data_IF_674271182720
#
_entry.id   IF_674271182720
#
_cell.length_a   1.000
_cell.length_b   1.000
_cell.length_c   1.000
_cell.angle_alpha   90.00
_cell.angle_beta   90.00
_cell.angle_gamma   90.00
#
_symmetry.space_group_name_H-M   'P 1'
#
loop_
_entity.id
_entity.type
_entity.pdbx_description
1 polymer ?
#
# COMPACT_ATOMS: atom_id res chain seq x y z
N UNK A 1 -68.89 -2.79 -34.80
CA UNK A 1 -67.58 -2.41 -35.34
C UNK A 1 -66.93 -1.87 -34.43
N UNK A 2 -65.86 -2.15 -34.56
CA UNK A 2 -64.32 -1.89 -33.32
C UNK A 2 -64.20 -1.34 -34.08
N UNK A 3 -63.24 -0.30 -33.17
CA UNK A 3 -62.40 0.62 -33.93
C UNK A 3 -61.00 0.67 -33.35
N UNK A 4 -59.69 0.49 -33.64
CA UNK A 4 -58.82 -0.10 -33.59
C UNK A 4 -58.17 1.60 -33.45
N UNK A 5 -56.94 1.99 -32.13
CA UNK A 5 -56.63 3.17 -32.06
C UNK A 5 -55.07 2.87 -32.31
N UNK A 6 -53.92 3.42 -32.77
CA UNK A 6 -52.82 2.95 -33.61
C UNK A 6 -51.71 3.21 -32.01
N UNK A 7 -50.57 2.94 -32.02
CA UNK A 7 -49.48 3.17 -30.99
C UNK A 7 -48.58 4.15 -31.15
N UNK A 8 -48.76 4.04 -29.99
CA UNK A 8 -47.57 5.24 -29.60
C UNK A 8 -46.14 4.86 -28.94
N UNK A 9 -44.88 4.39 -30.05
CA UNK A 9 -43.79 4.25 -29.43
C UNK A 9 -42.54 4.66 -30.48
N UNK A 10 -42.74 5.86 -30.28
CA UNK A 10 -41.83 6.45 -31.10
C UNK A 10 -40.66 8.14 -30.57
N UNK A 11 -40.48 7.52 -29.56
CA UNK A 11 -39.92 8.93 -28.67
C UNK A 11 -38.93 8.72 -27.48
N UNK A 12 -38.49 7.22 -27.64
CA UNK A 12 -38.14 7.34 -26.52
C UNK A 12 -36.57 6.01 -26.59
N UNK A 13 -35.98 6.51 -28.37
CA UNK A 13 -34.86 6.02 -28.25
C UNK A 13 -34.00 7.24 -28.63
N UNK A 14 -33.95 8.42 -28.86
CA UNK A 14 -33.63 9.36 -29.08
C UNK A 14 -33.00 10.33 -28.11
N UNK A 15 -33.16 10.43 -27.00
CA UNK A 15 -32.55 10.88 -25.45
C UNK A 15 -31.67 10.23 -24.51
N UNK A 16 -31.21 8.92 -25.16
CA UNK A 16 -30.42 7.79 -24.42
C UNK A 16 -28.95 7.62 -24.98
N UNK A 17 -28.20 8.59 -25.80
CA UNK A 17 -27.24 8.40 -26.76
C UNK A 17 -26.43 10.46 -26.47
N UNK A 18 -26.66 11.30 -25.22
CA UNK A 18 -25.95 12.14 -24.95
C UNK A 18 -25.87 12.30 -23.97
N UNK A 19 -25.69 10.89 -22.67
CA UNK A 19 -25.57 10.87 -21.47
C UNK A 19 -24.22 9.47 -21.40
N UNK A 20 -23.84 9.38 -22.19
CA UNK A 20 -22.67 8.64 -22.27
C UNK A 20 -21.24 9.00 -22.76
N UNK A 21 -21.54 10.39 -22.96
CA UNK A 21 -20.00 11.23 -22.82
C UNK A 21 -19.21 11.87 -21.64
N UNK A 22 -19.57 11.71 -20.69
CA UNK A 22 -19.21 12.22 -19.55
C UNK A 22 -19.16 11.62 -18.44
N UNK A 23 -18.61 10.45 -17.69
CA UNK A 23 -17.90 10.07 -16.81
C UNK A 23 -16.56 9.39 -17.37
N UNK A 24 -15.71 10.78 -17.72
CA UNK A 24 -14.34 10.72 -17.56
C UNK A 24 -14.40 10.65 -16.30
N UNK A 25 -13.92 9.18 -15.23
CA UNK A 25 -13.93 8.99 -14.13
C UNK A 25 -12.48 10.57 -13.79
N UNK A 26 -12.72 11.42 -12.90
CA UNK A 26 -11.20 11.90 -12.20
C UNK A 26 -11.12 11.18 -11.50
N UNK A 27 -9.63 10.04 -12.01
CA UNK A 27 -9.08 9.22 -11.21
C UNK A 27 -8.15 10.04 -10.15
N UNK A 28 -8.56 10.62 -9.35
CA UNK A 28 -7.79 11.56 -8.33
C UNK A 28 -6.65 10.60 -8.29
N UNK A 29 -5.39 10.99 -8.92
CA UNK A 29 -3.87 10.52 -8.70
C UNK A 29 -3.81 10.59 -7.35
N UNK A 30 -3.68 9.39 -6.36
CA UNK A 30 -3.19 9.03 -5.27
C UNK A 30 -1.68 9.95 -5.29
N UNK A 31 -1.39 11.25 -5.15
CA UNK A 31 0.58 10.96 -4.68
C UNK A 31 0.80 10.36 -4.00
N UNK A 32 1.54 9.86 -3.99
CA UNK A 32 2.13 8.59 -3.40
C UNK A 32 4.15 8.68 -3.84
N UNK A 33 4.69 8.82 -2.53
CA UNK A 33 6.21 8.88 -2.68
C UNK A 33 6.37 7.25 -2.51
N UNK A 34 6.83 6.62 -3.48
CA UNK A 34 7.59 5.78 -2.97
C UNK A 34 9.16 5.54 -2.64
N UNK A 35 9.29 4.93 -1.49
CA UNK A 35 11.11 4.62 -0.94
C UNK A 35 11.35 3.49 -1.04
N UNK A 36 12.70 3.20 -1.27
CA UNK A 36 12.87 2.37 -1.28
C UNK A 36 14.25 2.01 0.12
N UNK A 37 13.39 0.91 1.21
CA UNK A 37 14.06 0.82 2.49
C UNK A 37 15.72 0.51 2.23
N UNK A 38 16.06 -0.09 1.42
CA UNK A 38 17.56 -0.10 1.15
C UNK A 38 18.22 0.62 0.56
N UNK A 39 17.63 2.17 -0.32
CA UNK A 39 18.41 2.96 -0.51
C UNK A 39 18.63 4.13 0.90
N UNK A 40 18.25 4.06 1.59
CA UNK A 40 18.21 4.77 3.05
C UNK A 40 18.31 3.65 4.00
N UNK A 41 19.49 2.80 4.43
CA UNK A 41 19.75 2.29 5.40
C UNK A 41 20.05 3.19 7.00
N UNK A 42 19.02 2.84 7.87
CA UNK A 42 18.87 3.36 9.13
C UNK A 42 19.36 2.10 10.13
N UNK A 43 20.01 2.83 11.32
CA UNK A 43 20.29 1.80 12.34
C UNK A 43 19.29 3.07 13.43
N UNK A 44 19.30 2.08 14.46
CA UNK A 44 18.17 2.19 15.71
C UNK A 44 18.65 3.57 16.42
N UNK A 45 20.30 3.64 16.77
CA UNK A 45 21.15 4.70 17.24
C UNK A 45 21.41 5.71 16.05
N UNK A 46 21.07 5.68 14.85
CA UNK A 46 21.52 7.12 13.61
C UNK A 46 20.07 8.22 14.30
N UNK A 47 20.94 9.63 14.02
CA UNK A 47 20.21 10.07 13.52
C UNK A 47 19.97 11.17 12.57
N UNK A 48 18.33 11.14 12.03
CA UNK A 48 18.32 11.57 10.86
C UNK A 48 17.26 12.81 10.44
N UNK A 49 17.01 13.33 9.88
CA UNK A 49 16.76 14.42 9.41
C UNK A 49 15.88 14.63 8.55
N UNK A 50 16.32 14.42 7.41
CA UNK A 50 15.77 14.11 5.75
C UNK A 50 14.54 13.10 5.25
N UNK A 51 13.72 13.82 4.75
CA UNK A 51 12.68 13.34 4.13
C UNK A 51 12.49 11.54 4.18
N UNK A 52 13.71 11.28 3.23
CA UNK A 52 13.43 9.77 3.42
C UNK A 52 14.13 9.00 4.23
N UNK A 53 14.84 9.65 4.72
CA UNK A 53 15.55 8.36 5.82
C UNK A 53 15.05 8.83 7.47
N UNK A 54 13.85 9.15 7.54
CA UNK A 54 12.98 9.83 8.65
C UNK A 54 11.99 8.90 8.59
N UNK A 55 11.10 8.71 7.31
CA UNK A 55 10.38 7.81 7.08
C UNK A 55 10.37 6.63 6.65
N UNK A 56 11.83 6.09 6.16
CA UNK A 56 11.80 4.87 6.27
C UNK A 56 12.42 3.82 7.70
N UNK A 57 12.69 4.96 8.27
CA UNK A 57 13.45 4.84 10.36
C UNK A 57 11.83 4.46 10.61
N UNK A 58 10.85 5.65 10.40
CA UNK A 58 9.71 5.14 11.03
C UNK A 58 9.12 4.03 10.56
N UNK A 59 9.61 3.76 9.66
CA UNK A 59 8.45 2.47 9.54
C UNK A 59 9.23 1.28 9.32
N UNK A 60 10.72 1.31 9.66
CA UNK A 60 11.47 0.12 10.19
C UNK A 60 11.05 -0.15 11.82
N UNK A 61 11.15 1.02 12.64
CA UNK A 61 11.02 0.97 13.43
C UNK A 61 9.96 1.20 14.76
N UNK A 62 8.51 2.03 13.85
CA UNK A 62 7.55 2.07 14.46
C UNK A 62 7.60 4.03 15.29
N UNK A 63 8.73 4.28 15.71
CA UNK A 63 9.23 5.18 16.22
C UNK A 63 9.98 6.20 15.34
N UNK A 64 10.45 7.07 16.26
CA UNK A 64 11.12 8.75 15.72
C UNK A 64 13.04 8.43 16.04
N UNK A 65 13.57 8.80 15.15
CA UNK A 65 15.05 8.59 15.60
C UNK A 65 15.21 9.72 16.96
N UNK A 66 16.05 9.38 17.57
CA UNK A 66 16.62 10.11 19.00
C UNK A 66 17.21 11.21 19.05
N UNK A 67 17.08 11.45 17.49
CA UNK A 67 17.21 13.62 17.82
C UNK A 67 15.80 14.43 17.58
N UNK A 68 14.75 13.33 17.95
CA UNK A 68 13.63 13.73 17.82
C UNK A 68 12.95 14.28 19.81
N UNK A 69 12.75 15.40 19.59
CA UNK A 69 12.41 15.88 20.97
C UNK A 69 10.79 16.43 20.83
N UNK A 70 10.31 15.98 22.03
CA UNK A 70 8.69 17.04 22.11
C UNK A 70 9.02 18.50 21.84
N UNK A 71 7.48 19.39 21.48
CA UNK A 71 7.22 20.82 21.90
C UNK A 71 7.38 21.08 23.04
N UNK A 72 7.30 19.80 24.12
CA UNK A 72 7.33 20.28 26.05
C UNK A 72 8.87 20.22 25.87
N UNK A 73 9.50 19.00 25.44
CA UNK A 73 10.73 18.90 25.89
C UNK A 73 11.75 19.63 25.42
N UNK A 74 11.32 20.58 24.66
CA UNK A 74 12.11 21.37 23.59
C UNK A 74 11.87 22.54 24.66
N UNK A 75 10.77 23.08 25.25
CA UNK A 75 10.19 24.14 25.75
C UNK A 75 10.67 24.45 27.58
N UNK A 76 11.28 22.97 27.76
CA UNK A 76 11.81 22.80 29.36
C UNK A 76 13.48 23.25 29.32
N UNK A 77 13.97 23.09 27.75
CA UNK A 77 15.30 23.42 27.51
C UNK A 77 15.44 25.14 28.08
N UNK A 78 14.22 25.60 27.34
CA UNK A 78 14.37 27.19 27.23
C UNK A 78 14.29 27.46 25.37
N UNK A 79 13.52 26.55 24.62
CA UNK A 79 13.21 26.87 23.47
C UNK A 79 12.27 28.38 23.31
N UNK A 80 12.32 28.75 22.52
CA UNK A 80 11.04 29.80 22.25
C UNK A 80 11.12 29.64 20.87
N UNK A 81 9.46 29.37 19.94
CA UNK A 81 10.01 29.46 18.70
C UNK A 81 10.09 30.47 17.43
N UNK A 82 9.72 31.70 18.86
CA UNK A 82 9.76 32.98 18.47
C UNK A 82 11.26 33.29 17.95
N UNK A 83 11.85 32.58 18.43
CA UNK A 83 13.43 32.77 18.94
C UNK A 83 14.40 32.34 17.95
N UNK A 84 13.97 31.17 17.24
CA UNK A 84 14.71 30.34 16.39
C UNK A 84 15.61 29.34 17.15
N UNK A 85 15.58 29.84 18.50
CA UNK A 85 16.51 29.13 19.17
C UNK A 85 17.08 27.74 19.44
N UNK A 86 15.96 27.14 18.64
CA UNK A 86 15.74 25.28 19.22
C UNK A 86 17.24 24.87 19.39
N UNK A 87 18.51 24.91 18.09
CA UNK A 87 19.57 24.14 18.49
C UNK A 87 20.45 24.90 19.46
N UNK A 88 20.62 26.48 20.60
CA UNK A 88 21.00 26.72 21.44
C UNK A 88 20.32 26.37 22.63
N UNK A 89 19.97 25.30 22.73
CA UNK A 89 19.13 24.77 23.61
C UNK A 89 19.13 23.23 23.62
N UNK A 90 18.84 22.79 22.44
CA UNK A 90 19.18 21.52 22.08
C UNK A 90 19.71 20.93 20.56
N UNK A 91 21.36 21.01 20.94
CA UNK A 91 21.63 20.87 19.31
C UNK A 91 22.07 19.95 18.79
N UNK A 92 21.58 19.80 17.49
CA UNK A 92 21.24 18.93 16.74
C UNK A 92 19.67 18.34 16.87
N UNK A 93 18.78 18.81 18.17
CA UNK A 93 17.25 18.04 18.02
C UNK A 93 16.28 19.30 16.92
N UNK A 94 15.60 17.96 16.70
CA UNK A 94 14.27 18.45 15.82
C UNK A 94 13.10 18.05 16.67
N UNK A 95 12.14 19.21 16.18
CA UNK A 95 10.74 18.90 16.90
C UNK A 95 10.22 17.66 16.62
N UNK A 96 9.84 16.71 17.12
CA UNK A 96 8.36 15.83 16.84
C UNK A 96 8.31 14.67 17.88
N UNK A 97 7.30 14.00 17.38
CA UNK A 97 6.34 13.45 18.57
C UNK A 97 4.96 13.70 19.53
N UNK A 98 4.44 14.80 18.90
CA UNK A 98 3.35 15.45 19.33
C UNK A 98 2.64 14.65 18.46
N UNK A 99 0.88 14.83 19.47
CA UNK A 99 -0.06 14.30 18.49
C UNK A 99 0.02 15.74 17.44
N UNK A 100 -0.99 15.21 16.25
CA UNK A 100 -1.38 15.73 15.40
C UNK A 100 -2.73 16.01 15.46
N UNK A 101 -3.66 16.70 15.16
CA UNK A 101 -4.93 16.32 15.35
C UNK A 101 -5.80 16.42 13.98
N UNK A 102 -5.32 17.26 12.84
CA UNK A 102 -6.33 17.39 11.70
C UNK A 102 -7.47 17.75 12.00
N UNK A 103 -7.51 19.22 12.47
CA UNK A 103 -8.80 19.69 13.25
C UNK A 103 -8.97 20.52 11.90
N UNK A 104 -8.52 20.75 10.51
CA UNK A 104 -9.10 21.75 9.78
C UNK A 104 -10.15 20.19 8.67
N UNK A 105 -9.17 19.21 8.50
CA UNK A 105 -10.19 17.82 8.24
C UNK A 105 -9.33 17.92 6.99
N UNK A 106 -8.12 18.19 6.52
CA UNK A 106 -7.42 17.58 5.13
C UNK A 106 -8.08 16.38 4.81
N UNK A 107 -8.36 16.23 3.52
CA UNK A 107 -9.12 15.61 2.71
C UNK A 107 -8.06 14.57 2.12
N UNK A 108 -6.76 14.73 2.25
CA UNK A 108 -5.86 13.78 1.69
C UNK A 108 -5.41 12.78 2.95
N UNK A 109 -5.63 12.31 4.18
CA UNK A 109 -5.58 11.86 5.43
C UNK A 109 -6.66 11.31 5.87
N UNK A 110 -6.73 9.81 5.69
CA UNK A 110 -7.60 9.09 6.16
C UNK A 110 -7.75 9.21 7.51
N UNK A 111 -9.84 9.40 7.35
CA UNK A 111 -10.43 9.63 8.70
C UNK A 111 -10.15 8.52 9.68
N UNK A 112 -10.52 9.01 11.11
CA UNK A 112 -10.45 8.53 12.31
C UNK A 112 -9.39 7.47 12.21
N UNK A 113 -7.81 8.23 12.12
CA UNK A 113 -6.52 7.96 12.89
C UNK A 113 -6.41 8.74 13.71
N UNK A 114 -5.62 8.44 14.36
CA UNK A 114 -4.46 9.20 15.53
C UNK A 114 -3.41 9.64 14.94
N UNK A 115 -2.56 10.51 14.66
CA UNK A 115 -1.67 11.10 13.72
C UNK A 115 -0.48 12.00 15.19
N UNK A 116 0.91 11.36 14.69
CA UNK A 116 2.14 12.17 15.10
C UNK A 116 2.94 12.83 14.00
N UNK A 117 3.39 13.97 14.57
CA UNK A 117 4.09 14.69 14.01
C UNK A 117 5.39 14.84 14.00
N UNK A 118 6.07 15.32 12.89
CA UNK A 118 7.65 15.71 13.43
C UNK A 118 8.12 16.91 12.29
N UNK A 119 8.92 17.11 12.00
CA UNK A 119 10.02 17.94 11.52
C UNK A 119 10.66 17.63 10.36
N UNK A 120 10.62 18.11 9.14
CA UNK A 120 11.74 17.82 8.41
C UNK A 120 12.73 18.41 7.83
N UNK A 121 13.69 18.17 7.53
CA UNK A 121 14.83 19.28 6.56
C UNK A 121 15.55 20.22 7.90
N UNK A 122 15.16 20.50 9.12
CA UNK A 122 15.30 21.27 10.06
C UNK A 122 16.86 21.37 10.35
N UNK A 123 16.89 22.12 9.73
CA UNK A 123 18.45 23.20 9.87
C UNK A 123 18.95 23.89 11.20
N UNK A 124 18.51 24.15 12.39
CA UNK A 124 18.53 24.64 13.35
C UNK A 124 18.49 26.05 13.74
N UNK A 125 17.25 26.56 12.61
CA UNK A 125 16.95 28.09 12.52
C UNK A 125 15.77 28.04 13.11
N UNK A 126 14.91 29.06 12.55
CA UNK A 126 13.27 28.74 12.40
C UNK A 126 12.97 27.43 12.28
N UNK A 127 11.56 26.67 12.15
CA UNK A 127 11.39 25.53 12.10
C UNK A 127 10.57 26.05 10.49
N UNK A 128 10.71 25.01 9.67
CA UNK A 128 10.34 24.98 8.07
C UNK A 128 8.81 24.80 8.20
N UNK A 129 8.11 24.35 6.96
CA UNK A 129 6.55 24.13 6.41
C UNK A 129 6.71 22.54 6.77
N UNK A 130 7.79 22.04 6.26
CA UNK A 130 8.10 20.36 6.18
C UNK A 130 7.49 19.57 7.38
N UNK A 131 6.95 18.96 7.18
CA UNK A 131 6.86 17.89 8.06
C UNK A 131 6.34 16.20 7.48
N UNK A 132 6.69 15.27 8.59
CA UNK A 132 5.65 14.29 8.48
C UNK A 132 4.71 13.51 9.47
N UNK A 133 3.57 13.20 8.79
CA UNK A 133 2.36 12.53 10.07
C UNK A 133 2.55 11.04 9.89
N UNK A 134 2.70 10.47 10.81
CA UNK A 134 2.39 9.09 10.84
C UNK A 134 1.42 8.07 12.17
N UNK A 135 0.73 7.65 11.74
CA UNK A 135 0.08 7.00 12.66
C UNK A 135 0.72 4.88 13.10
N UNK A 136 0.15 4.59 13.90
CA UNK A 136 0.65 3.87 15.01
C UNK A 136 0.44 2.40 14.15
N UNK A 137 -0.98 2.22 12.97
CA UNK A 137 -1.04 1.25 12.17
C UNK A 137 0.12 1.60 10.54
N UNK A 138 0.77 2.18 10.98
CA UNK A 138 2.54 2.51 9.76
C UNK A 138 1.93 3.20 8.88
N UNK A 139 0.69 4.12 8.53
CA UNK A 139 0.39 5.22 7.70
C UNK A 139 1.57 6.32 7.86
N UNK A 140 2.53 6.52 7.23
CA UNK A 140 3.03 8.13 6.80
C UNK A 140 2.71 9.01 5.62
N UNK A 141 2.49 10.21 6.00
CA UNK A 141 2.26 10.91 5.11
C UNK A 141 3.42 12.20 4.90
N UNK A 142 3.72 12.84 4.20
CA UNK A 142 4.46 14.01 4.30
C UNK A 142 3.86 15.52 3.21
N UNK A 143 3.81 16.73 3.87
CA UNK A 143 3.37 18.53 3.64
C UNK A 143 5.05 18.57 3.62
N UNK A 144 4.97 19.19 2.37
CA UNK A 144 6.62 20.50 2.26
C UNK A 144 5.86 21.95 2.82
N UNK A 145 4.55 22.21 3.03
CA UNK A 145 3.74 23.20 2.34
C UNK A 145 3.09 23.09 3.74
N UNK A 146 3.02 22.65 5.07
CA UNK A 146 2.78 23.07 6.35
C UNK A 146 1.33 22.88 6.62
N UNK A 147 1.09 21.19 6.09
CA UNK A 147 -0.01 20.60 6.34
C UNK A 147 -1.59 21.03 5.36
N UNK A 148 -1.26 21.74 4.48
CA UNK A 148 -2.12 22.66 3.23
C UNK A 148 -2.42 20.50 2.66
N UNK A 149 -1.16 20.15 2.16
CA UNK A 149 -1.47 19.09 1.45
C UNK A 149 -0.74 17.91 2.01
N UNK A 150 -0.96 16.57 1.29
CA UNK A 150 0.07 15.40 1.91
C UNK A 150 -0.25 14.87 0.91
N UNK A 151 0.87 14.47 0.69
CA UNK A 151 1.59 13.20 -0.38
C UNK A 151 2.10 11.80 0.76
N UNK A 152 1.33 10.89 0.47
CA UNK A 152 1.28 9.12 1.48
C UNK A 152 2.85 8.97 0.73
N UNK A 153 3.36 8.63 1.75
CA UNK A 153 4.43 8.00 1.94
C UNK A 153 4.64 6.64 1.81
N UNK A 154 5.00 4.59 0.76
CA UNK A 154 5.17 3.57 0.96
C UNK A 154 6.39 3.26 0.78
N UNK A 155 7.12 3.04 2.10
CA UNK A 155 7.95 2.07 2.72
C UNK A 155 8.42 0.90 1.87
N UNK A 156 8.78 0.60 1.43
CA UNK A 156 9.27 -0.96 0.87
C UNK A 156 10.42 -1.50 0.93
N UNK A 157 10.19 -2.15 2.08
CA UNK A 157 11.25 -3.45 2.36
C UNK A 157 11.81 -4.07 1.53
N UNK A 158 13.14 -3.37 1.37
CA UNK A 158 14.11 -4.19 0.25
C UNK A 158 14.48 -5.94 0.25
N UNK A 159 12.93 -6.37 0.06
CA UNK A 159 12.40 -7.94 -0.41
C UNK A 159 13.51 -7.86 -2.12
N UNK A 160 14.36 -8.66 -2.40
CA UNK A 160 15.22 -8.68 -3.54
C UNK A 160 14.46 -8.33 -5.04
N UNK A 161 13.75 -6.97 -5.21
CA UNK A 161 14.23 -6.44 -6.33
C UNK A 161 14.11 -4.58 -6.34
N UNK A 162 15.95 -4.75 -6.52
CA UNK A 162 16.26 -3.46 -6.49
C UNK A 162 16.29 -3.13 -8.15
N UNK A 163 15.47 -1.41 -8.40
CA UNK A 163 16.11 -0.56 -9.26
C UNK A 163 15.60 -1.21 -10.33
N UNK A 164 14.56 -0.76 -11.21
CA UNK A 164 14.04 -0.11 -12.60
C UNK A 164 13.35 -1.82 -13.19
N UNK A 165 12.06 -2.46 -12.60
CA UNK A 165 11.02 -2.68 -13.17
C UNK A 165 9.52 -2.03 -12.40
N UNK A 166 9.47 -1.27 -13.02
CA UNK A 166 8.22 -1.16 -13.27
C UNK A 166 7.28 -2.57 -13.58
N UNK A 167 6.42 -3.44 -12.57
CA UNK A 167 5.72 -4.43 -13.54
C UNK A 167 4.82 -3.88 -13.86
N UNK A 168 5.11 -4.94 -15.71
CA UNK A 168 4.55 -4.68 -16.69
C UNK A 168 3.05 -5.52 -16.64
N UNK A 169 1.90 -5.11 -17.08
CA UNK A 169 0.82 -6.00 -17.36
C UNK A 169 1.01 -7.01 -17.78
N UNK A 170 1.61 -7.44 -18.40
CA UNK A 170 1.96 -8.48 -19.69
C UNK A 170 3.20 -8.96 -19.45
N UNK A 171 4.19 -8.84 -17.58
CA UNK A 171 4.84 -9.42 -17.04
C UNK A 171 4.19 -10.80 -16.24
N UNK A 172 5.45 -11.60 -16.51
CA UNK A 172 5.03 -13.05 -16.20
C UNK A 172 6.09 -13.38 -14.55
N UNK A 173 5.25 -12.99 -13.58
CA UNK A 173 5.77 -12.87 -12.24
C UNK A 173 5.18 -14.42 -11.72
N UNK A 174 6.49 -14.95 -10.71
CA UNK A 174 6.25 -15.86 -9.85
C UNK A 174 6.66 -15.75 -8.34
N UNK A 175 7.22 -15.42 -7.78
CA UNK A 175 8.12 -14.29 -6.91
C UNK A 175 7.15 -14.23 -6.10
N UNK A 176 7.60 -14.44 -4.61
CA UNK A 176 6.40 -13.71 -3.79
C UNK A 176 6.24 -12.19 -3.63
N UNK A 177 7.04 -11.55 -3.78
CA UNK A 177 7.44 -9.97 -3.89
C UNK A 177 6.78 -9.39 -5.24
N UNK A 178 7.30 -9.66 -6.94
CA UNK A 178 6.26 -9.49 -7.37
C UNK A 178 4.59 -9.90 -7.39
N UNK A 179 4.51 -11.03 -7.59
CA UNK A 179 2.71 -11.63 -7.46
C UNK A 179 2.59 -10.57 -6.16
N UNK A 180 2.75 -9.96 -5.04
CA UNK A 180 2.02 -9.53 -3.88
C UNK A 180 2.18 -8.36 -4.15
N UNK A 181 3.24 -7.45 -4.94
CA UNK A 181 2.82 -6.17 -5.42
C UNK A 181 1.84 -5.83 -6.70
N UNK A 182 1.98 -7.15 -7.57
CA UNK A 182 1.28 -6.90 -8.55
C UNK A 182 -0.37 -6.79 -8.74
N UNK A 183 -0.52 -7.78 -7.43
CA UNK A 183 -1.93 -8.12 -6.73
C UNK A 183 -2.21 -6.51 -6.10
N UNK A 184 -1.06 -6.40 -4.85
CA UNK A 184 -1.55 -4.74 -4.94
C UNK A 184 -1.70 -3.41 -5.71
N UNK A 185 -1.29 -3.51 -6.63
CA UNK A 185 -0.99 -2.40 -7.74
C UNK A 185 -2.38 -2.39 -8.80
N UNK A 186 -2.67 -3.80 -9.25
CA UNK A 186 -3.28 -4.22 -10.33
C UNK A 186 -4.68 -5.02 -9.89
N UNK A 187 -5.06 -5.06 -8.61
CA UNK A 187 -6.26 -6.04 -7.81
C UNK A 187 -6.37 -7.32 -8.90
N UNK A 188 -5.81 -7.94 -9.59
CA UNK A 188 -5.43 -8.84 -10.30
C UNK A 188 -3.92 -9.95 -10.18
N UNK A 189 -4.03 -10.83 -10.35
CA UNK A 189 -3.09 -11.89 -10.79
C UNK A 189 -2.30 -11.72 -11.95
N UNK A 190 -1.19 -11.51 -12.36
CA UNK A 190 -0.54 -11.83 -13.71
C UNK A 190 -1.31 -12.79 -14.40
N UNK A 191 -0.63 -12.50 -15.97
CA UNK A 191 -1.00 -12.95 -16.98
C UNK A 191 -0.89 -14.75 -16.62
N UNK A 192 0.09 -15.21 -15.82
CA UNK A 192 0.72 -16.30 -15.86
C UNK A 192 0.12 -17.17 -14.97
N UNK A 193 -0.76 -17.15 -14.44
CA UNK A 193 -2.32 -17.68 -13.25
C UNK A 193 -3.34 -18.42 -13.75
N UNK A 194 -3.24 -19.20 -13.74
CA UNK A 194 -4.60 -20.29 -14.12
C UNK A 194 -4.90 -20.87 -12.90
N UNK A 195 -6.31 -20.52 -12.59
CA UNK A 195 -7.29 -21.40 -11.58
C UNK A 195 -7.17 -23.09 -11.79
N UNK A 196 -7.21 -23.69 -10.52
CA UNK A 196 -7.36 -24.87 -10.84
C UNK A 196 -8.21 -25.54 -11.66
N UNK A 197 -8.86 -25.37 -12.19
CA UNK A 197 -10.10 -25.52 -12.77
C UNK A 197 -9.65 -25.61 -14.45
N UNK A 198 -8.83 -23.86 -15.08
CA UNK A 198 -8.33 -23.83 -16.17
C UNK A 198 -7.21 -24.69 -16.46
N UNK A 199 -6.61 -24.87 -15.27
CA UNK A 199 -5.39 -26.33 -15.05
C UNK A 199 -5.37 -27.60 -15.94
N UNK A 200 -6.95 -28.11 -15.34
CA UNK A 200 -7.59 -29.15 -15.12
C UNK A 200 -7.86 -29.64 -16.82
N UNK A 201 -8.17 -28.40 -17.31
CA UNK A 201 -8.70 -28.08 -18.71
C UNK A 201 -7.35 -28.49 -19.66
N UNK A 202 -5.65 -28.30 -19.30
CA UNK A 202 -5.28 -28.98 -19.97
C UNK A 202 -3.98 -29.76 -19.58
N UNK A 203 -5.02 -30.63 -18.86
CA UNK A 203 -4.76 -32.17 -18.07
C UNK A 203 -3.82 -31.72 -17.41
N UNK A 204 -3.53 -31.28 -16.16
CA UNK A 204 -3.11 -31.15 -15.15
C UNK A 204 -3.77 -31.86 -14.04
N UNK A 205 -2.94 -32.53 -13.49
CA UNK A 205 -3.56 -33.14 -12.37
C UNK A 205 -2.30 -33.13 -10.72
N UNK A 206 -2.71 -32.99 -9.55
CA UNK A 206 -1.94 -32.69 -8.90
C UNK A 206 -1.41 -33.88 -8.64
N UNK A 207 -1.72 -35.26 -8.67
CA UNK A 207 -1.01 -36.49 -8.36
C UNK A 207 0.15 -36.75 -9.55
N UNK A 208 0.11 -36.21 -10.62
CA UNK A 208 1.46 -36.68 -11.39
C UNK A 208 2.23 -34.69 -11.60
N UNK A 209 1.96 -33.77 -11.11
CA UNK A 209 2.94 -32.47 -10.57
C UNK A 209 3.13 -32.20 -11.84
N UNK A 210 2.13 -32.15 -13.06
CA UNK A 210 2.38 -31.94 -14.75
C UNK A 210 1.81 -30.67 -14.85
N UNK A 211 1.98 -29.71 -14.39
CA UNK A 211 1.45 -28.33 -14.35
C UNK A 211 3.08 -27.63 -15.74
N UNK A 212 3.67 -27.68 -15.26
CA UNK A 212 5.11 -27.52 -16.13
C UNK A 212 5.13 -28.14 -17.55
N UNK A 213 4.37 -29.33 -17.98
CA UNK A 213 4.15 -29.94 -18.87
C UNK A 213 3.15 -29.30 -19.86
N UNK A 214 2.01 -29.12 -18.99
CA UNK A 214 0.97 -29.14 -19.73
C UNK A 214 0.29 -27.18 -19.90
N UNK A 215 1.22 -26.53 -19.06
CA UNK A 215 1.25 -25.05 -19.13
C UNK A 215 2.62 -24.73 -18.58
N UNK A 216 2.84 -25.07 -19.49
CA UNK A 216 5.09 -24.08 -19.35
C UNK A 216 5.10 -22.75 -18.89
N UNK A 217 5.56 -22.29 -17.89
CA UNK A 217 5.94 -21.26 -17.24
C UNK A 217 4.30 -20.78 -16.46
N UNK A 218 3.24 -21.35 -16.65
CA UNK A 218 1.92 -20.76 -15.53
C UNK A 218 2.43 -21.32 -14.24
N UNK A 219 1.78 -20.78 -12.95
CA UNK A 219 1.69 -20.88 -11.73
C UNK A 219 -0.01 -21.56 -11.35
N UNK A 220 -0.70 -22.03 -10.46
CA UNK A 220 -1.36 -22.01 -9.88
C UNK A 220 -2.62 -20.99 -8.95
N UNK A 221 -3.14 -20.24 -9.33
CA UNK A 221 -4.43 -19.08 -8.57
C UNK A 221 -5.03 -18.92 -9.08
N UNK A 222 -5.92 -17.78 -8.21
CA UNK A 222 -7.73 -17.02 -8.18
C UNK A 222 -8.41 -18.08 -7.65
N UNK A 223 -7.75 -19.67 -7.15
CA UNK A 223 -9.50 -19.91 -6.86
C UNK A 223 -9.51 -18.82 -5.00
N UNK A 224 -10.55 -19.33 -5.16
CA UNK A 224 -11.83 -18.63 -3.46
C UNK A 224 -10.81 -19.35 -2.09
N UNK A 225 -10.27 -18.42 -1.56
CA UNK A 225 -9.16 -19.14 -0.31
C UNK A 225 -10.67 -19.22 0.52
N UNK A 226 -10.95 -20.05 1.70
CA UNK A 226 -12.20 -20.57 2.58
C UNK A 226 -11.98 -19.56 3.67
N UNK A 227 -11.17 -19.22 4.20
CA UNK A 227 -10.44 -18.75 5.27
C UNK A 227 -11.35 -19.49 7.25
N UNK A 228 -11.45 -20.99 6.61
CA UNK A 228 -12.20 -22.26 7.26
C UNK A 228 -11.34 -22.15 8.82
N UNK A 229 -10.26 -21.69 9.01
CA UNK A 229 -9.52 -21.77 10.13
C UNK A 229 -9.47 -20.03 10.92
N UNK A 230 -10.05 -19.77 10.27
CA UNK A 230 -10.65 -18.21 10.97
C UNK A 230 -8.98 -17.29 11.23
N UNK A 231 -7.98 -17.04 10.26
CA UNK A 231 -6.91 -17.05 10.98
C UNK A 231 -6.56 -15.62 10.04
N UNK A 232 -7.19 -15.20 9.09
CA UNK A 232 -7.59 -14.28 8.47
C UNK A 232 -8.56 -12.88 9.05
N UNK A 233 -8.44 -11.26 8.84
CA UNK A 233 -9.42 -10.86 9.40
C UNK A 233 -10.93 -10.90 8.63
N UNK A 234 -11.68 -10.83 9.52
CA UNK A 234 -12.99 -11.32 8.86
C UNK A 234 -13.65 -9.76 8.62
N UNK A 235 -14.71 -9.60 7.39
CA UNK A 235 -15.44 -8.52 7.29
C UNK A 235 -16.66 -8.84 6.39
N UNK A 236 -17.48 -7.85 6.82
CA UNK A 236 -18.85 -8.34 5.41
C UNK A 236 -18.40 -7.85 4.23
N UNK A 237 -18.82 -9.32 3.05
CA UNK A 237 -18.71 -8.91 2.33
C UNK A 237 -17.13 -8.86 1.75
N UNK A 238 -16.07 -9.44 2.20
CA UNK A 238 -14.98 -9.61 2.10
C UNK A 238 -14.55 -11.51 1.79
N UNK A 239 -13.65 -11.46 0.58
CA UNK A 239 -13.95 -12.35 -0.36
C UNK A 239 -12.35 -12.43 -0.84
N UNK A 240 -11.96 -13.57 -0.47
CA UNK A 240 -10.35 -14.18 -0.63
C UNK A 240 -10.14 -15.09 -1.63
N UNK A 241 -8.91 -14.98 -2.07
CA UNK A 241 -8.40 -15.93 -3.13
C UNK A 241 -7.06 -16.53 -2.79
N UNK A 242 -6.85 -17.35 -3.51
CA UNK A 242 -5.26 -17.24 -2.87
C UNK A 242 -4.37 -18.13 -4.21
N UNK A 243 -2.93 -17.74 -4.29
CA UNK A 243 -2.12 -18.16 -5.10
C UNK A 243 -0.83 -18.96 -5.22
N UNK A 244 -0.50 -19.68 -5.59
CA UNK A 244 0.85 -20.28 -5.60
C UNK A 244 2.05 -19.09 -5.90
N UNK A 245 3.25 -19.11 -4.72
CA UNK A 245 4.20 -18.11 -5.23
C UNK A 245 5.65 -18.91 -5.04
N UNK A 246 6.59 -18.41 -6.12
CA UNK A 246 8.23 -19.08 -6.06
C UNK A 246 7.88 -20.15 -6.43
N UNK A 247 7.27 -20.16 -7.58
CA UNK A 247 6.84 -21.52 -8.89
C UNK A 247 7.78 -21.65 -9.70
N UNK A 248 8.58 -22.88 -9.62
CA UNK A 248 10.07 -23.57 -10.66
C UNK A 248 9.25 -24.68 -11.58
N UNK A 249 9.04 -23.89 -12.91
CA UNK A 249 8.87 -24.95 -13.83
C UNK A 249 7.46 -25.36 -13.74
N UNK A 250 6.01 -25.28 -13.25
CA UNK A 250 4.74 -25.37 -12.69
C UNK A 250 5.24 -26.44 -11.48
N UNK A 251 6.68 -26.61 -10.60
CA UNK A 251 5.96 -27.56 -9.70
C UNK A 251 5.65 -26.76 -8.36
N UNK A 252 4.46 -26.87 -7.88
CA UNK A 252 4.11 -25.91 -6.90
C UNK A 252 4.81 -26.33 -5.21
N UNK A 253 4.89 -24.77 -5.20
CA UNK A 253 5.59 -24.83 -3.54
C UNK A 253 4.50 -24.60 -2.33
N UNK A 254 5.32 -24.91 -1.21
CA UNK A 254 3.99 -24.70 -0.01
C UNK A 254 4.01 -23.33 0.32
N UNK A 255 4.72 -22.30 -0.84
CA UNK A 255 4.02 -20.90 0.00
C UNK A 255 3.49 -20.59 -1.17
N UNK A 256 2.36 -19.72 -0.60
CA UNK A 256 1.22 -19.10 -0.80
C UNK A 256 1.05 -17.60 -0.61
N UNK A 257 0.25 -17.01 -1.69
CA UNK A 257 -0.48 -15.45 -1.07
C UNK A 257 -1.69 -15.86 -1.19
N UNK A 258 -2.47 -15.06 -0.24
CA UNK A 258 -3.89 -15.14 0.35
C UNK A 258 -4.47 -13.75 0.16
N UNK A 259 -5.08 -12.94 -0.62
CA UNK A 259 -5.38 -11.78 -1.09
C UNK A 259 -6.66 -11.70 -1.10
N UNK A 260 -7.46 -10.48 -0.65
CA UNK A 260 -8.88 -9.73 -0.29
C UNK A 260 -9.49 -8.85 -1.82
N UNK A 261 -10.64 -8.57 -2.14
CA UNK A 261 -11.18 -7.81 -2.47
C UNK A 261 -11.14 -6.39 -2.47
N UNK A 262 -10.81 -6.29 -1.15
CA UNK A 262 -10.55 -5.12 -0.11
C UNK A 262 -8.96 -4.67 0.06
N UNK A 263 -8.10 -5.41 -1.08
CA UNK A 263 -6.92 -4.84 -0.74
C UNK A 263 -6.06 -5.71 0.07
N UNK A 264 -6.23 -6.27 1.26
CA UNK A 264 -5.37 -7.12 1.68
C UNK A 264 -4.65 -8.40 1.17
N UNK A 265 -3.53 -8.61 1.47
CA UNK A 265 -2.44 -9.57 1.41
C UNK A 265 -1.70 -10.46 2.31
N UNK A 266 -1.63 -11.22 2.11
CA UNK A 266 -0.78 -12.46 3.37
C UNK A 266 -0.24 -13.54 2.61
N UNK A 267 1.09 -13.31 2.97
CA UNK A 267 2.03 -14.20 2.85
C UNK A 267 1.96 -15.68 3.74
N UNK A 268 1.89 -17.09 3.64
CA UNK A 268 2.26 -18.24 3.84
C UNK A 268 3.44 -19.14 3.80
N UNK A 269 4.54 -19.30 4.37
CA UNK A 269 5.16 -20.23 4.30
C UNK A 269 5.24 -21.63 4.65
N UNK A 270 4.39 -21.74 4.95
CA UNK A 270 4.30 -23.19 5.84
C UNK A 270 2.82 -24.02 5.33
N UNK A 271 2.12 -23.30 4.30
CA UNK A 271 0.73 -23.88 3.61
C UNK A 271 -0.46 -24.01 4.95
N UNK A 272 -0.56 -22.29 4.71
CA UNK A 272 -1.51 -21.88 5.88
C UNK A 272 -1.42 -21.72 7.10
N UNK A 273 -0.50 -22.49 7.85
CA UNK A 273 -0.66 -22.52 9.16
C UNK A 273 -0.37 -21.31 10.03
N UNK A 274 0.80 -20.16 9.35
CA UNK A 274 1.15 -19.15 9.73
C UNK A 274 0.76 -18.16 8.35
N UNK A 275 0.36 -16.80 8.85
CA UNK A 275 -0.02 -15.68 7.83
C UNK A 275 0.91 -14.45 8.13
N UNK A 276 1.64 -13.67 7.23
CA UNK A 276 2.84 -12.69 7.25
C UNK A 276 1.74 -11.90 6.69
N UNK A 277 1.15 -10.39 7.02
CA UNK A 277 0.59 -9.29 6.52
C UNK A 277 1.60 -8.71 5.70
N UNK A 278 1.35 -8.38 4.35
CA UNK A 278 2.26 -7.98 3.15
C UNK A 278 1.37 -6.55 3.09
N UNK A 279 0.03 -6.09 2.72
CA UNK A 279 -0.52 -5.06 2.31
C UNK A 279 -1.81 -5.44 3.31
#
# INVERSE_FOLDING_TARGET
MRKSKPWRHASLVLLLLILCGLLTGVWAKINVLELSAADYPVVTDGSYSSLEEVAVYIATFGKLPSNFITKREAQNLGWDSRKGNLHAVAPGSSIGGDFFGNYEGNPDLPKGKKWTECDINFNGSFRGGERIVFSQDGLIYYTEDHYNHFTQILVIDGGPLSASQTLQVDGAYTSKEEVASFIHQFGTLPYNYLTKEEARDLGWTNKKDNLGQVAPGYAIGGNSFGNREGQLPDAKNRLWWECDVNVIDGKRSRERLVFSNDGHIYYTSDNYQTFEKLY
#
